data_IF_125510390166
#
_entry.id   IF_125510390166
#
_cell.length_a   1.000
_cell.length_b   1.000
_cell.length_c   1.000
_cell.angle_alpha   90.00
_cell.angle_beta   90.00
_cell.angle_gamma   90.00
#
_symmetry.space_group_name_H-M   'P 1'
#
loop_
_entity.id
_entity.type
_entity.pdbx_description
1 polymer ?
#
# COMPACT_ATOMS: atom_id res chain seq x y z
N UNK A 1 -16.36 -6.02 19.96
CA UNK A 1 -17.25 -5.65 18.87
C UNK A 1 -16.12 -6.24 17.83
N UNK A 2 -16.38 -7.24 17.29
CA UNK A 2 -15.98 -8.08 16.38
C UNK A 2 -16.81 -8.85 15.58
N UNK A 3 -17.43 -8.40 14.11
CA UNK A 3 -17.88 -8.79 13.40
C UNK A 3 -17.52 -9.18 12.01
N UNK A 4 -16.33 -9.61 12.21
CA UNK A 4 -15.48 -9.38 10.75
C UNK A 4 -15.52 -11.45 11.05
N UNK A 5 -16.61 -11.97 9.81
CA UNK A 5 -16.43 -13.10 10.22
C UNK A 5 -16.65 -13.91 8.60
N UNK A 6 -15.68 -13.01 8.20
CA UNK A 6 -15.54 -13.60 6.57
C UNK A 6 -13.57 -13.96 6.26
N UNK A 7 -12.94 -13.98 5.19
CA UNK A 7 -11.58 -14.33 5.44
C UNK A 7 -10.74 -12.77 5.17
N UNK A 8 -10.01 -12.97 5.77
CA UNK A 8 -8.72 -11.88 5.90
C UNK A 8 -7.95 -12.09 3.76
N UNK A 9 -7.76 -10.98 3.90
CA UNK A 9 -7.27 -10.70 2.71
C UNK A 9 -5.46 -10.16 2.88
N UNK A 10 -4.66 -10.23 1.89
CA UNK A 10 -3.00 -9.94 1.93
C UNK A 10 -3.19 -9.47 0.26
N UNK A 11 -2.89 -8.43 -0.04
CA UNK A 11 -3.16 -7.98 -1.38
C UNK A 11 -1.50 -6.84 -1.47
N UNK A 12 -1.10 -7.60 -2.61
CA UNK A 12 0.18 -7.15 -3.12
C UNK A 12 -0.41 -6.12 -4.34
N UNK A 13 -0.28 -4.45 -4.09
CA UNK A 13 -0.21 -3.98 -5.20
C UNK A 13 0.19 -2.32 -5.31
N UNK A 14 0.24 -1.67 -5.82
CA UNK A 14 1.00 -0.21 -6.37
C UNK A 14 0.19 0.68 -4.83
N UNK A 15 1.16 1.98 -4.74
CA UNK A 15 1.13 2.63 -3.42
C UNK A 15 -0.25 3.41 -3.36
N UNK A 16 -0.87 2.92 -1.94
CA UNK A 16 -2.44 3.31 -1.91
C UNK A 16 -2.87 4.83 -1.56
N UNK A 17 -4.07 4.85 -1.73
CA UNK A 17 -4.29 6.50 -2.36
C UNK A 17 -3.25 7.73 -3.49
N UNK A 18 -2.20 6.89 -3.95
CA UNK A 18 -0.98 7.73 -5.29
C UNK A 18 -1.74 7.87 -6.58
N UNK A 19 -2.24 6.46 -6.82
CA UNK A 19 -3.17 6.44 -8.30
C UNK A 19 -4.11 5.56 -8.25
N UNK A 20 -5.17 6.36 -8.60
CA UNK A 20 -6.38 5.56 -8.60
C UNK A 20 -6.25 4.37 -9.44
N UNK A 21 -6.06 2.92 -8.99
CA UNK A 21 -6.43 1.12 -9.68
C UNK A 21 -7.43 0.89 -9.54
N UNK A 22 -8.23 -0.31 -9.93
CA UNK A 22 -9.47 -1.01 -9.70
C UNK A 22 -8.85 -1.46 -8.57
N UNK A 23 -7.78 -1.95 -8.58
CA UNK A 23 -7.70 -2.86 -7.39
C UNK A 23 -8.18 -1.81 -5.85
N UNK A 24 -7.37 -0.31 -5.60
CA UNK A 24 -7.81 0.32 -4.81
C UNK A 24 -9.10 0.66 -4.87
N UNK A 25 -9.91 1.17 -6.12
CA UNK A 25 -11.40 0.61 -6.25
C UNK A 25 -12.12 -0.55 -5.24
N UNK A 26 -11.01 -1.72 -5.74
CA UNK A 26 -12.08 -2.80 -5.47
C UNK A 26 -12.25 -2.90 -3.91
N UNK A 27 -11.31 -2.62 -3.34
CA UNK A 27 -10.52 -3.29 -2.06
C UNK A 27 -11.31 -1.64 -0.86
N UNK A 28 -11.03 -1.09 -1.41
CA UNK A 28 -11.80 -0.12 -0.86
C UNK A 28 -12.70 -0.12 -0.18
N UNK A 29 -14.03 -1.01 -0.92
CA UNK A 29 -15.46 -1.46 -0.35
C UNK A 29 -15.30 -2.85 0.22
N UNK A 30 -14.27 -3.91 -0.26
CA UNK A 30 -13.54 -4.83 0.67
C UNK A 30 -13.35 -4.64 2.27
N UNK A 31 -12.18 -3.45 2.20
CA UNK A 31 -12.18 -3.23 3.62
C UNK A 31 -13.23 -2.76 4.65
N UNK A 32 -14.17 -2.45 4.24
CA UNK A 32 -15.27 -2.13 5.19
C UNK A 32 -16.00 -3.15 5.58
N UNK A 33 -15.43 -4.45 5.57
CA UNK A 33 -16.47 -5.47 5.97
C UNK A 33 -15.37 -6.91 6.38
N UNK A 34 -13.96 -6.35 6.14
CA UNK A 34 -13.07 -7.57 5.74
C UNK A 34 -11.83 -7.50 6.26
N UNK A 35 -10.55 -7.49 6.96
CA UNK A 35 -9.47 -6.99 7.20
C UNK A 35 -8.72 -7.44 6.07
N UNK A 36 -7.88 -6.51 5.84
CA UNK A 36 -7.01 -5.85 4.35
C UNK A 36 -5.87 -5.60 4.51
N UNK A 37 -4.86 -6.50 4.59
CA UNK A 37 -3.48 -6.04 4.42
C UNK A 37 -2.83 -5.63 3.42
N UNK A 38 -2.38 -4.11 3.06
CA UNK A 38 -2.34 -3.86 2.11
C UNK A 38 -0.29 -3.84 1.80
N UNK A 39 -0.27 -4.54 1.19
CA UNK A 39 1.51 -4.53 1.12
C UNK A 39 2.05 -4.19 -0.26
N UNK A 40 2.49 -2.72 -0.17
CA UNK A 40 2.91 -2.16 -1.21
C UNK A 40 4.35 -2.78 -2.54
N UNK A 41 3.89 -2.87 -3.75
CA UNK A 41 5.14 -3.81 -4.29
C UNK A 41 5.82 -2.37 -4.74
N UNK A 42 6.44 -2.11 -3.92
CA UNK A 42 8.18 -0.92 -4.37
C UNK A 42 8.82 -1.92 -4.96
N UNK A 43 8.72 -1.65 -6.59
CA UNK A 43 9.73 -2.33 -7.23
C UNK A 43 10.93 -1.97 -6.87
N UNK A 44 11.73 -2.68 -6.77
CA UNK A 44 13.11 -3.12 -6.79
C UNK A 44 14.02 -2.12 -7.69
N UNK A 45 13.50 -1.19 -8.12
CA UNK A 45 15.02 -0.38 -8.68
C UNK A 45 16.28 -0.32 -8.24
N UNK A 46 16.97 -0.19 -7.80
CA UNK A 46 17.92 -0.44 -7.03
C UNK A 46 18.20 0.81 -6.62
N UNK A 47 18.27 1.13 -5.49
CA UNK A 47 18.90 2.62 -4.96
C UNK A 47 20.44 3.46 -5.40
N UNK A 48 19.84 4.22 -6.69
CA UNK A 48 21.12 4.74 -7.31
C UNK A 48 21.23 5.84 -6.03
N UNK A 49 22.53 6.03 -5.66
CA UNK A 49 22.67 6.72 -4.78
C UNK A 49 22.65 8.70 -5.51
N UNK A 50 21.72 8.87 -5.62
CA UNK A 50 21.05 10.24 -6.16
C UNK A 50 20.55 11.14 -5.58
N UNK A 51 20.18 12.09 -5.91
CA UNK A 51 19.99 12.84 -4.78
C UNK A 51 18.38 12.76 -4.59
N UNK A 52 17.38 12.50 -5.55
CA UNK A 52 16.16 12.14 -5.34
C UNK A 52 15.91 11.28 -4.89
N UNK A 53 16.33 9.71 -4.38
CA UNK A 53 16.51 8.53 -3.77
C UNK A 53 16.89 8.82 -2.51
N UNK A 54 17.38 9.86 -2.03
CA UNK A 54 18.35 10.57 -0.53
C UNK A 54 16.92 11.32 -0.11
N UNK A 55 16.35 12.08 -0.96
CA UNK A 55 15.07 12.88 -0.45
C UNK A 55 13.93 12.02 -0.23
N UNK A 56 13.54 10.94 -1.04
CA UNK A 56 12.48 9.82 -0.56
C UNK A 56 12.73 9.11 0.94
N UNK A 57 13.95 9.18 1.00
CA UNK A 57 14.65 7.95 2.06
C UNK A 57 14.02 9.34 3.15
N UNK A 58 14.84 10.28 3.19
CA UNK A 58 14.40 12.32 4.19
C UNK A 58 13.24 11.96 4.49
N UNK A 59 11.64 11.92 3.39
CA UNK A 59 10.66 11.97 3.66
C UNK A 59 10.35 11.04 4.22
N UNK A 60 10.37 9.77 4.58
CA UNK A 60 9.79 8.64 5.06
C UNK A 60 10.53 8.27 6.62
N UNK A 61 11.54 9.39 6.83
CA UNK A 61 12.55 9.20 8.38
C UNK A 61 11.59 10.37 9.10
N UNK A 62 11.03 11.17 8.27
CA UNK A 62 10.47 11.97 9.24
C UNK A 62 9.24 12.30 9.38
N UNK A 63 8.50 11.85 8.79
CA UNK A 63 6.75 11.28 8.57
C UNK A 63 6.62 9.73 9.81
#
# INVERSE_FOLDING_TARGET
MSRLGGPDFIVFSDDWGRHPSSCQHLFRHIALEHRVLWVETVGLRPPLLTRADLCRAAEKAVG
#
